data_IF_308989966623
#
_entry.id   IF_308989966623
#
_cell.length_a   1.000
_cell.length_b   1.000
_cell.length_c   1.000
_cell.angle_alpha   90.00
_cell.angle_beta   90.00
_cell.angle_gamma   90.00
#
_symmetry.space_group_name_H-M   'P 1'
#
loop_
_entity.id
_entity.type
_entity.pdbx_description
1 polymer ?
#
# COMPACT_ATOMS: atom_id res chain seq x y z
N UNK A 1 21.70 -5.88 1.04
CA UNK A 1 21.16 -6.90 0.04
C UNK A 1 21.44 -7.80 -0.13
N UNK A 2 20.33 -8.87 0.11
CA UNK A 2 20.33 -10.24 -0.19
C UNK A 2 20.50 -10.55 -2.26
N UNK A 3 21.57 -10.60 -2.30
CA UNK A 3 21.69 -10.21 -3.98
C UNK A 3 21.90 -11.55 -5.10
N UNK A 4 23.03 -12.87 -4.33
CA UNK A 4 22.78 -14.11 -4.83
C UNK A 4 21.30 -14.90 -5.35
N UNK A 5 20.36 -14.87 -4.22
CA UNK A 5 19.23 -15.26 -4.56
C UNK A 5 18.46 -14.91 -6.15
N UNK A 6 18.57 -13.86 -6.15
CA UNK A 6 18.33 -13.04 -7.54
C UNK A 6 19.08 -13.64 -8.61
N UNK A 7 20.22 -13.09 -8.30
CA UNK A 7 21.40 -13.66 -9.10
C UNK A 7 21.14 -15.19 -10.26
N UNK A 8 20.70 -15.91 -8.82
CA UNK A 8 20.34 -17.57 -9.40
C UNK A 8 19.21 -17.71 -10.23
N UNK A 9 17.78 -16.56 -9.74
CA UNK A 9 17.04 -16.38 -10.09
C UNK A 9 17.20 -15.87 -11.62
N UNK A 10 17.76 -15.34 -12.35
CA UNK A 10 18.28 -14.48 -13.29
C UNK A 10 18.70 -15.54 -14.53
N UNK A 11 19.23 -16.40 -13.96
CA UNK A 11 20.22 -17.68 -14.58
C UNK A 11 18.86 -18.36 -14.81
N UNK A 12 18.14 -18.92 -13.97
CA UNK A 12 17.03 -20.02 -14.04
C UNK A 12 15.84 -19.37 -14.72
N UNK A 13 15.60 -18.34 -15.26
CA UNK A 13 14.10 -17.49 -15.63
C UNK A 13 15.52 -17.75 -17.28
N UNK A 14 16.65 -17.25 -17.70
CA UNK A 14 16.82 -17.65 -19.07
C UNK A 14 17.19 -19.52 -19.55
N UNK A 15 16.85 -20.38 -18.51
CA UNK A 15 16.30 -21.42 -19.05
C UNK A 15 15.32 -22.10 -18.99
N UNK A 16 14.21 -20.75 -18.93
CA UNK A 16 12.52 -21.18 -19.29
C UNK A 16 11.98 -20.01 -20.38
N UNK A 17 12.94 -19.32 -21.41
CA UNK A 17 12.46 -18.84 -21.66
C UNK A 17 13.07 -19.51 -23.14
N UNK A 18 12.04 -19.98 -23.99
CA UNK A 18 12.25 -20.81 -25.60
C UNK A 18 12.29 -19.86 -26.32
N UNK A 19 13.32 -19.74 -27.49
CA UNK A 19 13.36 -19.29 -28.95
C UNK A 19 12.22 -20.09 -29.57
N UNK A 20 11.83 -21.12 -29.70
CA UNK A 20 11.00 -21.84 -30.50
C UNK A 20 9.96 -22.22 -29.74
N UNK A 21 8.73 -22.43 -30.80
CA UNK A 21 7.42 -22.88 -30.14
C UNK A 21 7.82 -24.25 -28.92
N UNK A 22 6.81 -24.36 -28.26
CA UNK A 22 6.35 -25.49 -26.98
C UNK A 22 5.00 -26.09 -27.30
N UNK A 23 5.56 -27.35 -26.73
CA UNK A 23 4.09 -28.00 -26.90
C UNK A 23 2.95 -27.54 -25.46
N UNK A 24 3.77 -27.52 -24.14
CA UNK A 24 3.15 -27.28 -23.39
C UNK A 24 2.53 -25.60 -23.01
N UNK A 25 1.62 -25.43 -22.63
CA UNK A 25 1.03 -23.89 -21.82
C UNK A 25 1.65 -22.79 -21.88
N UNK A 26 2.45 -22.12 -22.59
CA UNK A 26 3.11 -20.59 -22.42
C UNK A 26 2.09 -19.88 -23.00
N UNK A 27 3.45 -18.81 -22.22
CA UNK A 27 3.11 -17.30 -22.48
C UNK A 27 3.83 -16.85 -23.60
N UNK A 28 3.42 -16.39 -24.76
CA UNK A 28 3.98 -16.23 -25.91
C UNK A 28 3.96 -14.27 -26.36
N UNK A 29 5.16 -13.89 -26.22
CA UNK A 29 5.54 -12.92 -26.54
C UNK A 29 6.14 -12.74 -27.86
N UNK A 30 5.29 -11.96 -28.78
CA UNK A 30 5.77 -11.72 -29.86
C UNK A 30 6.05 -10.00 -29.78
N UNK A 31 7.93 -9.73 -30.57
CA UNK A 31 8.23 -8.45 -31.02
C UNK A 31 9.00 -8.30 -32.45
N UNK A 32 8.64 -6.90 -33.10
CA UNK A 32 9.53 -6.70 -34.05
C UNK A 32 11.21 -5.99 -33.54
N UNK A 33 11.96 -6.75 -34.66
CA UNK A 33 13.53 -6.33 -34.44
C UNK A 33 13.19 -4.98 -35.84
N UNK A 34 13.82 -3.84 -35.01
CA UNK A 34 14.12 -2.45 -35.43
C UNK A 34 15.10 -3.08 -36.53
N UNK A 35 15.21 -2.71 -37.60
CA UNK A 35 16.16 -2.29 -38.55
C UNK A 35 17.50 -1.79 -38.29
N UNK A 36 17.77 -1.09 -36.88
CA UNK A 36 18.93 -0.05 -36.85
C UNK A 36 19.65 -1.06 -35.50
N UNK A 37 18.70 -2.46 -35.09
CA UNK A 37 19.52 -3.14 -34.16
C UNK A 37 20.57 -4.07 -35.28
N UNK A 38 20.32 -4.85 -36.07
CA UNK A 38 20.65 -5.99 -36.45
C UNK A 38 20.96 -6.14 -38.35
N UNK A 39 20.97 -4.71 -38.60
CA UNK A 39 20.65 -4.60 -40.38
C UNK A 39 19.99 -5.21 -40.89
N UNK A 40 18.87 -6.14 -40.44
CA UNK A 40 17.84 -6.86 -41.11
C UNK A 40 16.30 -6.40 -41.39
N UNK A 41 15.83 -6.96 -42.94
CA UNK A 41 14.24 -6.49 -42.86
C UNK A 41 13.60 -6.92 -41.35
N UNK A 42 12.35 -6.06 -41.70
CA UNK A 42 11.88 -6.49 -40.47
C UNK A 42 11.40 -7.94 -40.23
N UNK A 43 11.88 -8.16 -38.85
CA UNK A 43 11.59 -9.81 -38.64
C UNK A 43 10.80 -9.75 -37.48
N UNK A 44 10.39 -10.70 -36.98
CA UNK A 44 9.16 -10.91 -36.05
C UNK A 44 10.15 -11.95 -35.49
N UNK A 45 10.53 -11.95 -34.04
CA UNK A 45 11.21 -12.65 -32.92
C UNK A 45 10.16 -13.09 -31.98
N UNK A 46 10.08 -14.03 -31.15
CA UNK A 46 9.62 -14.70 -30.46
C UNK A 46 9.89 -15.14 -29.19
N UNK A 47 9.67 -15.27 -27.72
CA UNK A 47 9.66 -15.42 -26.76
C UNK A 47 8.71 -16.51 -26.24
N UNK A 48 8.96 -17.26 -25.77
CA UNK A 48 7.91 -18.39 -25.07
C UNK A 48 8.19 -19.06 -23.64
N UNK A 49 7.79 -17.89 -23.00
CA UNK A 49 7.78 -18.53 -21.46
C UNK A 49 6.80 -19.51 -21.08
N UNK A 50 7.69 -20.23 -20.02
CA UNK A 50 6.86 -21.91 -19.44
C UNK A 50 6.20 -20.81 -17.88
N UNK A 51 5.65 -21.69 -17.83
CA UNK A 51 4.85 -21.57 -16.98
C UNK A 51 5.69 -21.08 -15.78
N UNK A 52 6.85 -21.86 -15.49
CA UNK A 52 7.79 -21.66 -14.23
C UNK A 52 9.01 -20.10 -15.03
N UNK A 53 8.57 -20.01 -16.14
CA UNK A 53 9.41 -18.88 -16.59
C UNK A 53 9.07 -17.91 -16.21
N UNK A 54 7.52 -17.51 -15.82
CA UNK A 54 6.49 -16.28 -15.71
C UNK A 54 6.53 -16.31 -14.12
N UNK A 55 6.19 -17.26 -13.30
CA UNK A 55 6.61 -17.62 -11.68
C UNK A 55 8.18 -17.09 -11.34
N UNK A 56 9.56 -17.34 -12.51
CA UNK A 56 10.34 -16.47 -11.68
C UNK A 56 10.73 -15.02 -11.87
N UNK A 57 9.96 -14.44 -13.29
CA UNK A 57 9.94 -13.03 -13.28
C UNK A 57 9.36 -12.38 -11.96
N UNK A 58 7.78 -13.26 -11.56
CA UNK A 58 7.65 -13.09 -10.26
C UNK A 58 8.35 -12.44 -9.13
N UNK A 59 8.82 -14.15 -9.29
CA UNK A 59 10.08 -13.86 -7.49
C UNK A 59 11.21 -13.28 -7.51
N UNK A 60 11.62 -12.65 -8.78
CA UNK A 60 12.90 -11.40 -9.00
C UNK A 60 11.86 -10.22 -8.57
N UNK A 61 10.94 -10.09 -8.87
CA UNK A 61 10.49 -8.74 -8.31
C UNK A 61 9.95 -8.65 -7.25
N UNK A 62 9.54 -9.57 -6.71
CA UNK A 62 9.08 -9.92 -5.28
C UNK A 62 10.20 -9.64 -4.43
N UNK A 63 11.54 -10.42 -4.74
CA UNK A 63 12.93 -10.34 -3.93
C UNK A 63 13.90 -9.03 -4.21
N UNK A 64 13.26 -8.11 -5.78
CA UNK A 64 13.69 -6.59 -5.70
C UNK A 64 13.50 -5.75 -4.53
N UNK A 65 11.78 -6.00 -4.63
CA UNK A 65 11.31 -5.17 -3.30
C UNK A 65 11.56 -5.44 -1.84
N UNK A 66 12.05 -6.66 -1.71
CA UNK A 66 12.16 -7.36 -0.23
C UNK A 66 13.81 -7.04 0.12
N UNK A 67 14.68 -7.30 -0.73
CA UNK A 67 15.76 -7.23 -0.12
C UNK A 67 17.06 -5.99 -0.71
N UNK A 68 16.08 -4.79 -1.45
CA UNK A 68 17.10 -3.87 -1.66
C UNK A 68 15.84 -3.02 -1.07
N UNK A 69 16.37 -1.40 0.12
CA UNK A 69 15.48 -0.77 0.52
C UNK A 69 15.24 0.43 -0.70
N UNK A 70 16.09 0.52 -1.76
CA UNK A 70 15.99 1.56 -3.22
C UNK A 70 14.66 1.22 -3.68
N UNK A 71 14.52 -0.16 -3.80
CA UNK A 71 13.06 -0.95 -4.49
C UNK A 71 12.43 -0.64 -3.83
N UNK A 72 11.73 -0.56 -2.53
CA UNK A 72 10.64 -0.93 -1.83
C UNK A 72 9.51 -0.69 -2.91
N UNK A 73 9.25 1.16 -2.93
CA UNK A 73 7.90 1.72 -3.45
C UNK A 73 7.69 0.75 -5.38
N UNK A 74 8.27 -0.20 -5.74
CA UNK A 74 7.89 -0.99 -6.43
C UNK A 74 6.96 -1.98 -6.30
N UNK A 75 5.82 -1.79 -7.25
CA UNK A 75 5.01 -3.23 -7.38
C UNK A 75 5.39 -4.43 -8.58
N UNK A 76 4.85 -5.63 -7.99
CA UNK A 76 5.73 -6.84 -8.50
C UNK A 76 5.30 -6.81 -10.19
N UNK A 77 3.89 -6.70 -10.41
CA UNK A 77 3.45 -6.36 -12.00
C UNK A 77 4.14 -5.19 -12.70
N UNK A 78 4.53 -4.02 -12.29
CA UNK A 78 5.29 -3.35 -12.89
C UNK A 78 6.72 -4.24 -13.19
N UNK A 79 7.32 -4.67 -12.02
CA UNK A 79 8.84 -5.12 -12.16
C UNK A 79 8.75 -6.21 -12.84
N UNK A 80 7.66 -6.87 -12.88
CA UNK A 80 7.53 -8.46 -13.70
C UNK A 80 7.98 -8.17 -14.97
N UNK A 81 6.92 -6.60 -15.48
CA UNK A 81 6.50 -6.56 -16.76
C UNK A 81 8.14 -6.04 -17.15
N UNK A 82 8.74 -4.90 -16.29
CA UNK A 82 10.28 -4.24 -16.77
C UNK A 82 11.62 -5.86 -16.97
N UNK A 83 11.07 -6.76 -15.98
CA UNK A 83 11.97 -7.63 -16.39
C UNK A 83 11.60 -8.29 -17.63
N UNK A 84 10.45 -8.53 -18.06
CA UNK A 84 9.96 -9.10 -19.68
C UNK A 84 11.01 -8.71 -20.42
N UNK A 85 10.20 -7.17 -20.60
CA UNK A 85 10.82 -6.22 -21.26
C UNK A 85 12.19 -6.03 -21.61
N UNK A 86 12.65 -6.52 -20.79
CA UNK A 86 14.37 -6.40 -20.22
C UNK A 86 14.89 -7.20 -20.81
N UNK A 87 14.43 -8.74 -21.62
CA UNK A 87 15.00 -9.72 -22.44
C UNK A 87 14.68 -9.06 -23.72
N UNK A 88 13.34 -8.91 -24.14
CA UNK A 88 13.01 -8.39 -25.21
C UNK A 88 14.32 -7.96 -25.84
N UNK A 89 14.39 -6.48 -25.11
CA UNK A 89 15.28 -4.89 -25.89
C UNK A 89 16.66 -5.66 -25.52
N UNK A 90 17.18 -6.59 -24.74
CA UNK A 90 18.30 -6.93 -24.95
C UNK A 90 19.20 -8.26 -25.21
N UNK A 91 18.08 -8.86 -25.92
CA UNK A 91 18.09 -9.77 -26.83
C UNK A 91 19.70 -10.10 -27.91
N UNK A 92 19.24 -9.40 -28.81
CA UNK A 92 20.83 -9.19 -29.32
C UNK A 92 21.62 -7.80 -28.86
N UNK A 93 21.80 -7.98 -27.57
CA UNK A 93 22.67 -7.01 -27.08
C UNK A 93 24.15 -7.94 -26.63
N UNK A 94 24.82 -7.86 -27.79
CA UNK A 94 26.62 -8.45 -27.90
C UNK A 94 27.19 -8.52 -26.92
N UNK A 95 27.29 -8.01 -25.45
CA UNK A 95 27.79 -7.94 -24.25
C UNK A 95 27.34 -9.11 -23.46
N UNK A 96 25.98 -9.70 -23.55
CA UNK A 96 25.26 -10.34 -22.93
C UNK A 96 24.77 -11.51 -23.67
N UNK A 97 24.63 -11.66 -24.78
CA UNK A 97 24.21 -12.82 -26.02
C UNK A 97 24.52 -12.85 -27.15
N UNK A 98 25.17 -13.92 -27.30
CA UNK A 98 25.89 -14.02 -28.83
C UNK A 98 24.61 -14.48 -29.65
N UNK A 99 24.85 -13.72 -30.69
CA UNK A 99 23.83 -13.13 -31.57
C UNK A 99 23.87 -14.03 -32.29
N UNK A 100 24.82 -14.52 -32.89
CA UNK A 100 24.97 -15.88 -34.15
C UNK A 100 24.09 -17.16 -33.50
N UNK A 101 24.22 -17.03 -32.43
CA UNK A 101 23.16 -18.33 -32.27
C UNK A 101 21.88 -18.01 -32.31
N UNK A 102 21.40 -16.68 -32.72
CA UNK A 102 20.00 -15.97 -32.35
C UNK A 102 19.86 -15.91 -33.91
N UNK A 103 20.60 -15.71 -34.69
CA UNK A 103 20.01 -15.33 -35.89
C UNK A 103 20.89 -16.18 -37.17
N UNK A 104 20.63 -17.54 -37.58
CA UNK A 104 19.11 -17.59 -37.36
C UNK A 104 18.84 -18.50 -35.86
N UNK A 105 17.74 -19.02 -35.63
CA UNK A 105 17.50 -19.65 -34.33
C UNK A 105 18.14 -21.28 -34.46
N UNK A 106 19.39 -20.93 -34.20
CA UNK A 106 19.65 -22.68 -34.04
C UNK A 106 19.43 -23.62 -32.34
N UNK A 107 19.06 -22.18 -31.44
CA UNK A 107 19.16 -23.05 -30.27
C UNK A 107 17.58 -22.91 -29.78
N UNK A 108 17.68 -23.79 -28.35
CA UNK A 108 15.82 -23.55 -28.06
C UNK A 108 15.83 -22.64 -26.89
N UNK A 109 16.49 -22.26 -26.24
CA UNK A 109 16.53 -21.82 -24.93
C UNK A 109 17.94 -20.45 -24.75
N UNK A 110 17.09 -19.65 -24.84
CA UNK A 110 18.08 -18.46 -23.97
C UNK A 110 19.11 -18.28 -23.82
N UNK A 111 19.02 -19.54 -22.31
CA UNK A 111 20.59 -19.70 -21.90
C UNK A 111 21.73 -19.93 -22.53
N UNK A 112 21.53 -20.93 -23.92
CA UNK A 112 21.91 -21.26 -24.73
C UNK A 112 22.77 -19.84 -25.55
N UNK A 113 22.28 -19.48 -25.65
CA UNK A 113 22.67 -18.15 -25.94
C UNK A 113 23.93 -17.10 -25.10
N UNK A 114 23.91 -17.58 -24.13
CA UNK A 114 24.73 -16.64 -22.96
C UNK A 114 26.48 -16.98 -23.79
N UNK A 115 26.64 -15.01 -23.91
CA UNK A 115 28.44 -15.03 -24.31
C UNK A 115 29.16 -15.74 -23.08
N UNK A 116 29.10 -15.17 -21.75
CA UNK A 116 29.87 -16.08 -20.66
C UNK A 116 29.10 -17.56 -19.92
N UNK A 117 28.80 -18.53 -20.50
CA UNK A 117 28.74 -20.13 -20.33
C UNK A 117 29.37 -20.31 -19.39
N UNK A 118 30.46 -20.34 -19.15
CA UNK A 118 31.39 -20.70 -18.54
C UNK A 118 31.26 -19.79 -17.33
N UNK A 119 30.75 -18.97 -16.93
CA UNK A 119 30.71 -17.57 -15.96
C UNK A 119 29.20 -17.23 -15.76
N UNK A 120 28.48 -18.40 -15.68
CA UNK A 120 27.03 -17.70 -15.42
C UNK A 120 26.48 -16.96 -14.19
N UNK A 121 27.66 -16.78 -13.51
CA UNK A 121 27.18 -15.83 -12.27
C UNK A 121 27.70 -14.30 -12.70
N UNK A 122 28.45 -14.07 -13.61
CA UNK A 122 29.44 -12.61 -13.96
C UNK A 122 27.78 -12.70 -15.08
N UNK A 123 27.85 -13.14 -16.38
CA UNK A 123 26.28 -12.85 -16.86
C UNK A 123 25.14 -12.48 -15.39
N UNK A 124 24.90 -12.87 -15.01
CA UNK A 124 23.65 -12.94 -13.76
C UNK A 124 23.94 -10.90 -13.49
N UNK A 125 24.97 -11.09 -13.56
CA UNK A 125 25.35 -10.47 -12.60
C UNK A 125 24.99 -8.56 -13.57
N UNK A 126 25.80 -8.68 -14.54
CA UNK A 126 25.55 -7.36 -15.29
C UNK A 126 23.97 -7.50 -15.92
N UNK A 127 23.48 -8.59 -16.33
CA UNK A 127 21.99 -8.37 -16.04
C UNK A 127 21.33 -7.71 -15.29
N UNK A 128 21.43 -8.03 -13.98
CA UNK A 128 20.86 -7.07 -12.52
C UNK A 128 21.48 -5.83 -12.59
N UNK A 129 23.13 -5.29 -13.18
CA UNK A 129 22.83 -4.45 -12.94
C UNK A 129 22.19 -3.21 -14.08
N UNK A 130 21.96 -3.74 -15.42
CA UNK A 130 20.99 -2.84 -15.87
C UNK A 130 19.48 -3.09 -15.26
N UNK A 131 19.12 -4.19 -15.32
CA UNK A 131 17.60 -4.40 -14.29
C UNK A 131 17.76 -3.50 -13.76
N UNK A 132 18.37 -3.08 -12.47
CA UNK A 132 18.57 -2.21 -11.50
C UNK A 132 18.02 -1.02 -11.24
N UNK A 133 19.06 -0.60 -12.58
CA UNK A 133 18.64 0.69 -13.28
C UNK A 133 17.14 1.29 -13.63
N UNK A 134 17.01 0.18 -14.71
CA UNK A 134 15.13 0.17 -15.19
C UNK A 134 14.40 0.73 -14.04
N UNK A 135 14.54 -0.72 -12.91
CA UNK A 135 13.27 -0.83 -11.46
C UNK A 135 13.69 0.66 -11.26
N UNK A 136 14.84 0.91 -10.51
CA UNK A 136 15.37 2.10 -10.13
C UNK A 136 14.60 3.53 -10.83
N UNK A 137 14.38 3.43 -12.44
CA UNK A 137 14.08 4.70 -13.34
C UNK A 137 12.65 4.47 -13.07
N UNK A 138 11.96 3.61 -12.93
CA UNK A 138 10.40 3.01 -12.95
C UNK A 138 10.31 3.97 -11.48
N UNK A 139 10.65 4.36 -11.12
CA UNK A 139 10.27 4.84 -9.37
C UNK A 139 10.22 6.38 -9.87
N UNK A 140 9.31 7.13 -9.06
CA UNK A 140 8.74 8.62 -9.47
C UNK A 140 8.17 9.08 -7.83
N UNK A 141 8.30 10.49 -7.48
CA UNK A 141 7.87 11.23 -6.46
C UNK A 141 6.57 11.40 -6.93
N UNK A 142 5.26 10.58 -6.26
CA UNK A 142 4.06 10.99 -6.05
C UNK A 142 3.24 11.79 -5.13
N UNK A 143 2.73 12.47 -5.43
CA UNK A 143 1.58 13.00 -4.64
C UNK A 143 -0.16 12.30 -4.79
N UNK A 144 -0.57 11.63 -3.70
CA UNK A 144 -1.73 10.98 -3.50
C UNK A 144 -2.52 11.74 -2.94
N UNK A 145 -4.01 12.45 -4.01
CA UNK A 145 -4.88 13.65 -2.69
C UNK A 145 -6.16 12.78 -2.77
N UNK A 146 -6.76 12.71 -1.43
CA UNK A 146 -8.01 11.49 -1.39
C UNK A 146 -8.85 12.59 -0.56
N UNK A 147 -10.64 12.64 -1.14
CA UNK A 147 -11.57 13.64 -0.48
C UNK A 147 -11.55 13.23 1.14
N UNK A 148 -11.39 14.18 2.09
CA UNK A 148 -12.87 13.87 3.39
C UNK A 148 -13.41 14.89 3.51
N UNK A 149 -14.89 14.20 3.45
CA UNK A 149 -16.18 14.77 3.40
C UNK A 149 -16.60 15.13 4.84
N UNK A 150 -17.22 16.17 4.98
CA UNK A 150 -17.18 16.55 6.51
C UNK A 150 -16.27 16.58 7.74
N UNK A 151 -14.63 16.52 7.04
CA UNK A 151 -13.71 17.58 7.84
C UNK A 151 -13.25 18.82 7.64
N UNK A 152 -13.30 19.56 8.37
CA UNK A 152 -12.82 20.76 8.44
C UNK A 152 -11.50 20.99 9.18
N UNK A 153 -10.32 21.70 8.90
CA UNK A 153 -9.46 21.99 9.20
C UNK A 153 -8.18 23.17 8.33
N UNK A 154 -7.66 23.75 9.10
CA UNK A 154 -6.51 24.62 8.77
C UNK A 154 -5.43 23.27 8.22
N UNK A 155 -5.15 24.16 7.01
CA UNK A 155 -4.43 23.41 6.18
C UNK A 155 -2.54 23.09 7.16
N UNK A 156 -1.90 21.55 7.39
CA UNK A 156 -0.83 21.16 8.04
C UNK A 156 -0.45 20.18 7.34
N UNK A 157 1.27 20.28 6.99
CA UNK A 157 1.89 19.51 7.12
C UNK A 157 2.35 18.34 8.31
N UNK A 158 2.08 17.18 8.21
CA UNK A 158 2.84 16.06 9.41
C UNK A 158 4.38 15.76 8.48
N UNK A 159 5.61 16.27 9.58
CA UNK A 159 6.58 15.56 9.01
C UNK A 159 7.18 14.38 8.98
N UNK A 160 5.77 13.51 9.37
CA UNK A 160 6.23 12.41 9.28
C UNK A 160 5.54 11.48 8.15
N UNK A 161 6.00 10.52 7.08
CA UNK A 161 5.12 9.72 5.99
C UNK A 161 4.65 10.64 4.91
N UNK A 162 4.99 11.59 4.87
CA UNK A 162 4.52 12.70 3.60
C UNK A 162 2.88 12.92 3.79
N UNK A 163 2.56 12.65 4.95
CA UNK A 163 1.37 13.19 4.62
C UNK A 163 0.70 14.47 5.25
N UNK A 164 -0.17 15.33 4.56
CA UNK A 164 -0.87 16.51 4.96
C UNK A 164 -2.35 16.65 5.08
N UNK A 165 -2.81 17.32 5.42
CA UNK A 165 -4.41 17.81 5.89
C UNK A 165 -4.26 19.40 4.57
N UNK A 166 -5.25 19.48 3.45
CA UNK A 166 -5.38 20.53 3.42
C UNK A 166 -6.24 21.12 2.91
N UNK A 167 -6.72 22.68 3.85
CA UNK A 167 -8.05 23.23 3.67
C UNK A 167 -8.50 23.53 1.53
N UNK A 168 -8.97 23.33 0.87
CA UNK A 168 -9.93 23.10 -0.50
C UNK A 168 -9.22 24.42 -0.72
N UNK A 169 -9.49 25.70 0.36
CA UNK A 169 -9.24 27.27 -0.18
C UNK A 169 -7.78 27.96 0.47
N UNK A 170 -6.76 26.60 0.70
CA UNK A 170 -5.50 27.37 1.42
C UNK A 170 -4.86 27.70 0.10
N UNK A 171 -4.65 28.69 -0.78
CA UNK A 171 -4.00 28.98 -1.82
C UNK A 171 -2.49 28.79 -1.39
N UNK A 172 -2.05 29.57 -0.41
CA UNK A 172 -0.68 29.53 0.12
C UNK A 172 0.00 28.23 0.48
N UNK A 173 -1.12 26.93 0.89
CA UNK A 173 -0.72 25.66 1.25
C UNK A 173 -0.44 25.00 -0.49
N UNK A 174 -1.51 24.73 -0.95
CA UNK A 174 -1.32 24.25 -2.50
C UNK A 174 -0.36 24.83 -3.34
N UNK A 175 0.12 25.90 -3.07
CA UNK A 175 1.64 26.87 -3.95
C UNK A 175 2.97 25.49 -3.64
N UNK A 176 2.81 25.55 -2.64
CA UNK A 176 4.21 24.63 -1.83
C UNK A 176 4.57 23.19 -2.58
N UNK A 177 3.14 22.59 -3.27
CA UNK A 177 3.61 21.30 -3.92
C UNK A 177 3.57 21.29 -5.40
N UNK A 178 3.22 22.81 -5.64
CA UNK A 178 2.96 23.02 -7.79
C UNK A 178 4.54 22.57 -7.83
N UNK A 179 5.39 23.26 -7.32
CA UNK A 179 6.78 23.31 -7.79
C UNK A 179 7.46 21.89 -7.62
N UNK A 180 7.11 21.01 -6.61
CA UNK A 180 7.11 19.44 -7.07
C UNK A 180 6.52 18.49 -7.62
N UNK A 181 5.15 19.30 -8.12
CA UNK A 181 3.98 18.28 -8.48
C UNK A 181 3.03 19.50 -9.70
N UNK A 182 3.94 19.86 -11.17
CA UNK A 182 3.44 20.46 -12.03
C UNK A 182 2.20 20.77 -12.09
N UNK A 183 1.83 19.78 -12.65
CA UNK A 183 0.31 19.20 -13.04
C UNK A 183 -0.54 19.65 -11.82
N UNK A 184 -0.31 20.31 -11.13
CA UNK A 184 -1.04 21.15 -9.64
C UNK A 184 -1.54 22.28 -10.19
N UNK A 185 -0.74 23.07 -10.87
CA UNK A 185 -1.31 24.26 -11.77
C UNK A 185 -2.61 24.35 -12.02
N UNK A 186 -3.08 22.99 -12.51
CA UNK A 186 -4.37 23.10 -13.62
C UNK A 186 -5.63 22.17 -12.83
N UNK A 187 -5.19 22.41 -11.72
CA UNK A 187 -6.66 21.37 -10.79
C UNK A 187 -6.92 22.39 -9.46
N UNK A 188 -8.19 23.17 -9.71
CA UNK A 188 -8.62 23.50 -8.55
C UNK A 188 -9.43 22.57 -7.83
N UNK A 189 -8.87 22.72 -6.21
CA UNK A 189 -8.81 22.18 -5.14
C UNK A 189 -10.83 22.45 -4.67
N UNK A 190 -10.75 23.47 -4.84
CA UNK A 190 -12.51 23.79 -4.02
C UNK A 190 -13.07 23.65 -4.94
N UNK A 191 -12.98 23.16 -6.05
CA UNK A 191 -14.23 22.50 -7.21
C UNK A 191 -13.51 21.22 -7.15
N UNK A 192 -12.39 20.86 -6.82
CA UNK A 192 -11.79 19.02 -6.97
C UNK A 192 -11.86 18.47 -8.57
N UNK A 193 -11.76 19.36 -9.37
CA UNK A 193 -11.63 19.67 -11.10
C UNK A 193 -10.67 20.55 -11.57
N UNK A 194 -10.33 20.03 -12.93
CA UNK A 194 -9.11 20.93 -13.42
C UNK A 194 -10.09 22.24 -13.89
N UNK A 195 -9.26 23.18 -14.16
CA UNK A 195 -9.81 24.45 -14.03
C UNK A 195 -10.82 24.72 -15.43
N UNK A 196 -10.70 23.71 -16.41
CA UNK A 196 -10.83 23.72 -17.78
C UNK A 196 -11.67 22.38 -18.38
N UNK A 197 -12.23 21.64 -16.99
CA UNK A 197 -13.05 20.67 -17.48
C UNK A 197 -14.02 20.67 -16.57
N UNK A 198 -15.28 20.34 -17.37
CA UNK A 198 -16.88 20.54 -16.57
C UNK A 198 -17.11 19.04 -15.42
N UNK A 199 -16.14 18.09 -15.54
CA UNK A 199 -16.96 17.10 -14.98
C UNK A 199 -15.14 16.15 -14.63
N UNK A 200 -14.75 15.99 -13.34
CA UNK A 200 -14.01 14.83 -12.28
C UNK A 200 -14.98 14.31 -12.02
N UNK A 201 -14.12 13.18 -10.75
CA UNK A 201 -14.78 12.25 -10.04
C UNK A 201 -15.23 12.44 -8.81
N UNK A 202 -14.77 14.29 -8.84
CA UNK A 202 -15.11 14.55 -7.28
C UNK A 202 -16.09 16.00 -7.08
N UNK A 203 -16.33 16.55 -8.63
CA UNK A 203 -16.76 17.70 -8.54
C UNK A 203 -18.10 17.77 -8.13
N UNK A 204 -18.91 16.78 -8.17
CA UNK A 204 -20.49 16.53 -7.67
C UNK A 204 -20.63 17.03 -6.07
N UNK A 205 -19.63 16.97 -5.16
CA UNK A 205 -19.86 17.10 -3.73
C UNK A 205 -17.86 17.53 -3.40
N UNK A 206 -17.51 18.31 -3.95
CA UNK A 206 -15.55 18.71 -3.41
C UNK A 206 -15.33 18.98 -1.99
N UNK A 207 -14.42 18.57 -1.50
CA UNK A 207 -14.49 18.47 0.24
C UNK A 207 -13.52 20.05 -0.05
N UNK A 208 -14.06 20.44 1.51
CA UNK A 208 -13.18 21.22 2.29
C UNK A 208 -12.02 20.43 2.82
N UNK A 209 -11.78 19.47 3.11
CA UNK A 209 -10.11 19.25 3.64
C UNK A 209 -10.33 18.30 2.72
N UNK A 210 -9.11 18.04 1.83
CA UNK A 210 -8.11 17.08 1.08
C UNK A 210 -6.59 16.04 1.66
N UNK A 211 -6.81 15.07 2.14
CA UNK A 211 -5.49 13.85 2.76
C UNK A 211 -4.41 13.71 1.58
N UNK A 212 -3.47 14.72 2.04
CA UNK A 212 -2.24 14.25 0.87
C UNK A 212 -1.30 13.34 1.11
N UNK A 213 -0.61 12.37 0.41
CA UNK A 213 0.45 11.56 1.30
C UNK A 213 1.76 12.11 -0.04
N UNK A 214 2.66 12.22 0.27
CA UNK A 214 3.65 12.74 -0.83
C UNK A 214 4.81 10.91 -0.56
N UNK A 215 4.68 10.20 -1.34
CA UNK A 215 5.27 8.76 -1.51
C UNK A 215 6.27 8.78 -2.65
N UNK A 216 7.28 7.85 -3.11
CA UNK A 216 8.26 7.19 -3.83
C UNK A 216 7.52 5.80 -4.40
N UNK A 217 7.80 5.74 -5.82
CA UNK A 217 7.13 4.09 -6.32
C UNK A 217 6.70 4.22 -7.82
N UNK A 218 6.47 3.12 -7.92
CA UNK A 218 5.48 2.81 -8.94
C UNK A 218 4.41 3.12 -8.86
N UNK A 219 3.69 3.45 -10.19
CA UNK A 219 2.31 4.22 -9.71
C UNK A 219 1.33 3.50 -8.88
N UNK A 220 1.09 2.46 -9.16
CA UNK A 220 0.58 1.16 -8.56
C UNK A 220 1.16 1.14 -7.32
N UNK A 221 2.57 1.12 -7.10
CA UNK A 221 3.00 1.17 -5.50
C UNK A 221 3.04 1.98 -4.69
N UNK A 222 3.08 2.80 -5.15
CA UNK A 222 3.01 4.33 -4.44
C UNK A 222 1.42 5.04 -4.09
N UNK A 223 1.05 4.58 -5.16
CA UNK A 223 -0.40 4.38 -4.47
C UNK A 223 -1.24 3.17 -3.37
N UNK A 224 -0.76 2.33 -3.19
CA UNK A 224 -0.69 1.43 -2.32
C UNK A 224 -0.52 1.70 -1.10
N UNK A 225 1.18 2.33 -0.98
CA UNK A 225 1.79 2.69 0.22
C UNK A 225 1.40 3.94 0.73
N UNK A 226 0.61 4.97 -0.08
CA UNK A 226 -0.15 6.08 0.32
C UNK A 226 -1.53 5.75 0.99
N UNK A 227 -1.76 4.77 0.29
CA UNK A 227 -3.45 4.00 1.04
C UNK A 227 -3.08 3.65 2.71
N UNK A 228 -2.14 2.85 2.34
CA UNK A 228 -1.58 2.45 3.76
C UNK A 228 -1.06 3.62 4.83
N UNK A 229 -0.63 4.49 4.18
CA UNK A 229 0.00 5.40 4.94
C UNK A 229 -1.52 6.46 5.52
N UNK A 230 -1.77 6.74 4.77
CA UNK A 230 -3.85 7.49 5.05
C UNK A 230 -4.06 6.96 5.77
N UNK A 231 -4.39 5.52 5.94
CA UNK A 231 -5.18 4.37 7.00
C UNK A 231 -4.70 4.84 8.76
N UNK A 232 -3.44 4.49 8.50
CA UNK A 232 -2.80 4.54 10.10
C UNK A 232 -2.71 6.15 10.36
N UNK A 233 -2.91 7.08 9.68
CA UNK A 233 -3.03 8.71 9.55
C UNK A 233 -4.59 9.03 9.92
N UNK A 234 -5.69 8.02 9.71
CA UNK A 234 -6.87 8.23 9.86
C UNK A 234 -7.30 7.28 10.84
N UNK A 235 -6.77 6.35 11.40
CA UNK A 235 -6.77 5.74 12.69
C UNK A 235 -6.26 6.47 13.55
N UNK A 236 -5.44 7.20 13.94
CA UNK A 236 -4.79 7.56 14.71
C UNK A 236 -5.55 9.33 15.06
N UNK A 237 -5.90 9.85 13.63
CA UNK A 237 -6.79 11.12 13.90
C UNK A 237 -7.90 10.55 14.91
N UNK A 238 -8.59 9.76 14.39
CA UNK A 238 -10.01 9.58 14.37
C UNK A 238 -9.89 8.93 15.98
N UNK A 239 -8.89 8.08 16.71
CA UNK A 239 -8.82 7.60 18.10
C UNK A 239 -8.61 8.87 19.06
N UNK A 240 -8.02 9.64 18.02
CA UNK A 240 -8.27 11.18 19.38
C UNK A 240 -9.81 11.69 19.06
N UNK A 241 -10.36 12.03 18.24
CA UNK A 241 -11.32 12.32 17.67
C UNK A 241 -12.57 11.79 18.61
N UNK A 242 -12.41 10.30 18.26
CA UNK A 242 -13.30 9.71 19.60
C UNK A 242 -13.11 9.51 21.11
N UNK A 243 -12.24 10.55 21.69
CA UNK A 243 -12.14 9.95 23.11
C UNK A 243 -12.32 11.66 23.42
N UNK A 244 -12.57 12.42 22.73
CA UNK A 244 -13.37 13.92 22.99
C UNK A 244 -15.14 13.43 22.40
N UNK A 245 -15.22 13.34 21.78
CA UNK A 245 -16.62 12.57 21.34
C UNK A 245 -16.75 11.84 20.46
N UNK A 246 -17.25 10.30 21.05
CA UNK A 246 -17.57 8.89 20.36
C UNK A 246 -18.68 9.16 19.52
N UNK A 247 -19.36 10.06 19.57
CA UNK A 247 -20.63 10.00 18.11
C UNK A 247 -20.38 10.67 16.74
N UNK A 248 -19.12 10.89 17.06
CA UNK A 248 -18.65 12.01 15.41
C UNK A 248 -18.71 10.84 14.57
N UNK A 249 -18.11 9.94 15.15
CA UNK A 249 -17.46 8.57 14.00
C UNK A 249 -18.24 7.49 13.95
N UNK A 250 -19.57 8.01 13.70
CA UNK A 250 -20.83 7.64 13.55
C UNK A 250 -21.15 7.64 11.39
N UNK A 251 -21.01 6.79 10.92
CA UNK A 251 -21.01 6.58 9.20
C UNK A 251 -22.73 6.53 9.25
N UNK A 252 -22.99 7.60 7.79
CA UNK A 252 -24.06 7.69 7.53
C UNK A 252 -24.14 6.24 6.39
N UNK A 253 -25.32 6.44 5.62
CA UNK A 253 -25.63 4.95 4.35
C UNK A 253 -25.09 5.52 3.34
N UNK A 254 -24.22 7.05 3.32
CA UNK A 254 -23.99 7.53 2.03
C UNK A 254 -22.84 6.60 1.24
N UNK A 255 -22.70 6.70 0.21
CA UNK A 255 -21.53 5.67 -0.62
C UNK A 255 -20.09 6.42 -0.37
N UNK A 256 -18.85 5.54 0.53
CA UNK A 256 -17.53 6.29 0.33
C UNK A 256 -16.64 6.76 -0.96
N UNK A 257 -16.14 7.71 -1.19
CA UNK A 257 -14.88 7.95 -1.94
C UNK A 257 -13.62 6.84 -2.03
N UNK A 258 -14.26 6.08 -3.40
CA UNK A 258 -13.09 4.73 -3.23
C UNK A 258 -12.39 5.15 -4.35
N UNK A 259 -11.96 6.50 -4.70
CA UNK A 259 -10.81 6.89 -5.65
C UNK A 259 -10.14 8.14 -5.21
N UNK A 260 -8.46 8.13 -5.49
CA UNK A 260 -7.79 9.46 -5.33
C UNK A 260 -7.82 9.69 -6.51
N UNK A 261 -7.46 11.16 -6.42
CA UNK A 261 -5.95 11.44 -7.63
C UNK A 261 -4.44 11.47 -7.14
N UNK A 262 -4.06 11.02 -7.85
CA UNK A 262 -2.41 10.75 -8.74
C UNK A 262 -1.85 11.34 -9.46
N UNK A 263 -0.79 12.19 -8.71
CA UNK A 263 0.04 12.99 -10.11
C UNK A 263 1.46 12.62 -9.40
N UNK A 264 2.52 12.55 -10.90
CA UNK A 264 4.25 12.30 -10.82
C UNK A 264 4.58 13.51 -10.94
N UNK A 265 6.06 13.84 -9.95
CA UNK A 265 6.89 15.30 -9.89
C UNK A 265 6.99 14.96 -11.57
N UNK A 266 6.98 14.49 -12.60
CA UNK A 266 7.38 14.80 -13.71
C UNK A 266 6.14 15.00 -14.73
N UNK A 267 4.68 14.84 -14.24
CA UNK A 267 3.76 15.17 -15.00
C UNK A 267 3.64 16.93 -14.82
N UNK A 268 3.34 16.63 -16.21
CA UNK A 268 3.15 18.02 -16.50
C UNK A 268 1.71 18.69 -16.36
N UNK A 269 0.60 17.72 -17.02
CA UNK A 269 -0.60 17.59 -17.48
C UNK A 269 -1.42 17.05 -17.29
N UNK A 270 -0.69 15.55 -17.11
CA UNK A 270 -1.53 14.22 -16.36
C UNK A 270 -1.89 13.82 -15.07
N UNK A 271 -3.28 13.62 -14.75
CA UNK A 271 -3.39 13.21 -13.77
C UNK A 271 -4.11 11.43 -13.78
N UNK A 272 -4.39 10.75 -12.83
CA UNK A 272 -4.40 9.70 -13.03
C UNK A 272 -5.77 9.35 -11.69
N UNK A 273 -6.83 9.58 -11.68
CA UNK A 273 -8.20 9.00 -10.73
C UNK A 273 -8.01 7.34 -10.71
N UNK A 274 -7.57 7.06 -9.81
CA UNK A 274 -6.79 5.69 -9.46
C UNK A 274 -8.34 4.95 -7.98
N UNK A 275 -8.35 3.99 -8.26
CA UNK A 275 -9.33 3.42 -7.14
C UNK A 275 -8.31 2.70 -6.06
N UNK A 276 -8.70 3.38 -4.89
CA UNK A 276 -7.52 3.27 -3.59
C UNK A 276 -8.42 2.94 -2.31
N UNK A 277 -9.74 2.22 -2.12
CA UNK A 277 -10.63 1.82 -1.40
C UNK A 277 -11.11 3.08 -0.90
N UNK A 278 -12.49 2.65 -0.07
CA UNK A 278 -12.66 3.52 1.12
C UNK A 278 -11.94 3.90 2.50
N UNK A 279 -11.16 4.78 1.94
CA UNK A 279 -10.29 5.05 3.69
C UNK A 279 -10.92 5.97 4.81
N UNK A 280 -12.25 6.85 4.38
CA UNK A 280 -13.04 7.46 5.40
C UNK A 280 -14.77 7.29 5.15
N UNK A 281 -15.48 6.35 5.55
CA UNK A 281 -16.94 6.51 5.29
C UNK A 281 -17.51 7.90 5.62
N UNK A 282 -18.42 8.23 4.48
CA UNK A 282 -19.43 9.52 4.95
C UNK A 282 -19.73 9.41 6.30
N UNK A 283 -19.23 10.67 7.10
CA UNK A 283 -19.95 10.46 8.68
C UNK A 283 -21.33 11.12 8.56
N UNK A 284 -22.21 10.91 9.72
CA UNK A 284 -23.14 11.48 10.24
C UNK A 284 -22.81 13.18 10.95
N UNK A 285 -22.14 13.01 11.35
CA UNK A 285 -21.38 14.80 11.98
C UNK A 285 -20.53 15.24 11.40
N UNK A 286 -20.45 16.47 10.84
CA UNK A 286 -18.86 17.43 10.65
C UNK A 286 -18.06 16.95 11.74
N UNK A 287 -16.83 16.60 11.38
CA UNK A 287 -15.33 17.03 12.14
C UNK A 287 -14.39 18.14 11.87
N UNK A 288 -14.37 18.66 13.14
CA UNK A 288 -13.63 19.61 13.44
C UNK A 288 -12.12 18.72 13.70
N UNK A 289 -11.20 19.78 13.24
CA UNK A 289 -9.88 19.16 13.22
C UNK A 289 -9.07 20.30 14.20
N UNK A 290 -9.32 19.78 15.32
CA UNK A 290 -8.66 21.44 16.12
C UNK A 290 -6.77 21.37 16.38
N UNK A 291 -6.64 22.47 16.49
CA UNK A 291 -5.14 22.59 16.67
C UNK A 291 -4.14 21.37 17.59
N UNK A 292 -5.64 21.06 18.87
CA UNK A 292 -5.13 20.37 19.87
C UNK A 292 -4.75 18.82 19.77
N UNK A 293 -5.71 18.68 18.50
CA UNK A 293 -5.53 16.96 18.08
C UNK A 293 -4.79 17.10 16.89
N UNK A 294 -4.22 18.02 16.21
CA UNK A 294 -2.89 18.26 15.44
C UNK A 294 -1.65 17.98 16.33
N UNK A 295 -1.72 18.66 17.39
CA UNK A 295 -0.44 18.51 18.27
C UNK A 295 -0.20 17.23 19.04
N UNK A 296 -1.67 16.28 19.52
CA UNK A 296 -1.64 15.10 20.00
C UNK A 296 -0.67 14.31 19.25
N UNK A 297 -1.28 14.45 17.70
CA UNK A 297 -0.92 13.43 16.44
C UNK A 297 0.60 13.68 16.47
N UNK A 298 1.41 14.96 16.08
CA UNK A 298 2.36 14.90 16.01
C UNK A 298 3.24 14.65 17.36
N UNK A 299 2.83 14.39 17.97
CA UNK A 299 3.65 14.14 19.24
C UNK A 299 3.44 12.38 19.42
N UNK A 300 2.33 12.04 18.57
CA UNK A 300 1.96 10.08 18.57
C UNK A 300 3.25 9.80 17.64
N UNK A 301 3.19 10.62 16.19
CA UNK A 301 4.39 10.25 15.33
C UNK A 301 5.53 10.76 15.46
N UNK A 302 6.16 11.36 16.57
CA UNK A 302 6.99 11.81 16.64
C UNK A 302 7.62 10.48 17.81
N UNK A 303 6.91 10.04 18.15
CA UNK A 303 6.92 8.91 19.61
C UNK A 303 7.41 8.03 18.80
N UNK A 304 6.37 7.41 17.19
CA UNK A 304 6.21 6.49 16.44
C UNK A 304 7.15 6.35 16.03
N UNK A 305 8.56 6.97 15.69
CA UNK A 305 9.77 7.37 15.05
C UNK A 305 10.90 7.04 15.17
N UNK A 306 10.56 7.38 16.53
CA UNK A 306 12.00 7.11 18.02
C UNK A 306 11.58 5.39 18.40
N UNK A 307 10.62 5.06 17.71
CA UNK A 307 9.96 3.73 18.65
C UNK A 307 11.75 2.58 17.88
N UNK A 308 11.49 1.21 18.81
CA UNK A 308 11.83 0.02 17.81
C UNK A 308 11.35 -0.21 17.11
N UNK A 309 11.87 -0.87 15.68
CA UNK A 309 10.92 -1.16 14.41
C UNK A 309 9.78 -2.53 15.17
N UNK A 310 10.34 -2.96 15.48
CA UNK A 310 8.95 -3.97 16.24
C UNK A 310 7.46 -3.44 16.94
N UNK A 311 8.21 -2.44 17.90
CA UNK A 311 7.16 -1.44 18.23
C UNK A 311 6.29 -0.70 17.22
N UNK A 312 7.13 -0.03 16.10
CA UNK A 312 6.61 0.74 15.26
C UNK A 312 5.60 0.00 14.16
N UNK A 313 6.06 -1.13 14.04
CA UNK A 313 5.61 -2.44 13.49
C UNK A 313 3.89 -3.01 13.88
N UNK A 314 3.88 -3.15 15.09
CA UNK A 314 3.14 -3.37 15.89
C UNK A 314 1.77 -2.38 15.90
N UNK A 315 2.14 -0.68 15.90
CA UNK A 315 1.70 0.26 16.24
C UNK A 315 1.18 0.36 14.80
N UNK A 316 2.04 -0.21 13.60
CA UNK A 316 1.30 0.49 12.44
C UNK A 316 0.12 -0.75 11.76
N UNK A 317 0.55 -1.46 12.22
CA UNK A 317 -0.67 -3.29 12.24
C UNK A 317 -1.81 -2.66 13.11
N UNK A 318 -1.88 -2.50 14.32
CA UNK A 318 -2.91 -2.07 15.19
C UNK A 318 -3.58 -0.88 14.49
N UNK A 319 -3.06 0.15 14.17
CA UNK A 319 -3.91 1.59 13.11
C UNK A 319 -4.53 0.66 12.20
N UNK A 320 -4.02 -0.20 11.56
CA UNK A 320 -4.69 -0.94 9.82
C UNK A 320 -5.60 -1.42 10.32
N UNK A 321 -5.78 -2.56 11.59
CA UNK A 321 -7.22 -3.25 12.33
C UNK A 321 -8.09 -2.06 12.83
N UNK A 322 -7.23 -1.12 13.27
CA UNK A 322 -8.71 -0.07 13.79
C UNK A 322 -8.87 0.61 12.33
N UNK A 323 -8.56 1.01 11.44
CA UNK A 323 -9.05 1.48 10.55
C UNK A 323 -10.01 0.49 9.56
N UNK A 324 -9.81 -0.89 9.41
CA UNK A 324 -10.53 -1.70 9.07
C UNK A 324 -11.67 -1.84 9.82
N UNK A 325 -11.91 -1.56 11.18
CA UNK A 325 -13.07 -1.79 11.95
C UNK A 325 -13.89 -0.82 12.26
N UNK A 326 -13.03 0.78 11.61
CA UNK A 326 -13.65 2.18 10.82
C UNK A 326 -14.69 2.15 10.04
N UNK A 327 -14.03 1.09 8.77
CA UNK A 327 -15.09 1.14 7.02
C UNK A 327 -15.37 -0.05 7.31
N UNK A 328 -15.69 -1.33 8.13
CA UNK A 328 -16.69 -2.74 7.68
C UNK A 328 -17.86 -1.73 8.05
N UNK A 329 -18.35 -2.80 7.31
CA UNK A 329 -20.68 -1.93 7.37
C UNK A 329 -20.61 -3.29 8.45
N UNK A 330 -20.47 -4.31 8.91
CA UNK A 330 -21.03 -5.15 9.71
C UNK A 330 -20.23 -5.38 11.15
N UNK A 331 -21.40 -5.48 12.19
CA UNK A 331 -20.89 -5.19 13.61
C UNK A 331 -19.73 -6.38 14.12
N UNK A 332 -19.94 -7.82 13.50
CA UNK A 332 -18.85 -8.73 13.55
C UNK A 332 -17.69 -8.21 12.96
N UNK A 333 -17.57 -7.76 11.78
CA UNK A 333 -16.43 -7.36 11.16
C UNK A 333 -15.75 -6.07 11.99
N UNK A 334 -16.35 -5.45 12.23
CA UNK A 334 -16.21 -4.12 13.30
C UNK A 334 -15.25 -4.92 14.64
N UNK A 335 -16.26 -5.63 15.71
CA UNK A 335 -15.70 -6.34 16.80
C UNK A 335 -14.50 -6.50 16.59
N UNK A 336 -14.62 -8.03 15.62
CA UNK A 336 -13.11 -8.89 15.21
C UNK A 336 -12.03 -7.90 14.87
N UNK A 337 -12.00 -6.94 13.49
CA UNK A 337 -10.93 -6.06 13.35
C UNK A 337 -10.20 -4.94 14.73
N UNK A 338 -11.55 -4.89 15.25
CA UNK A 338 -10.99 -3.93 16.71
C UNK A 338 -9.85 -4.76 17.98
N UNK A 339 -10.51 -6.03 17.85
CA UNK A 339 -9.90 -6.97 18.68
C UNK A 339 -8.24 -7.41 18.56
N UNK A 340 -8.95 -7.46 17.21
CA UNK A 340 -7.05 -7.83 16.22
C UNK A 340 -6.50 -6.77 16.71
N UNK A 341 -6.68 -5.32 16.58
CA UNK A 341 -5.90 -4.79 17.03
C UNK A 341 -5.16 -4.53 18.48
N UNK A 342 -6.24 -4.83 19.45
CA UNK A 342 -5.50 -5.43 20.54
C UNK A 342 -4.36 -6.32 20.49
N UNK A 343 -4.50 -7.67 19.62
CA UNK A 343 -3.89 -8.51 19.59
C UNK A 343 -2.71 -7.60 18.42
N UNK A 344 -2.55 -7.01 17.63
CA UNK A 344 -1.51 -6.49 17.04
C UNK A 344 -0.49 -5.21 17.80
N UNK A 345 -1.32 -4.34 19.02
CA UNK A 345 -0.42 -3.84 19.79
C UNK A 345 -0.02 -4.67 20.60
N UNK A 346 -0.39 -5.61 21.33
CA UNK A 346 0.04 -6.40 22.64
C UNK A 346 0.02 -8.11 22.67
N UNK A 347 -0.23 -8.78 21.73
CA UNK A 347 -0.11 -10.26 21.49
C UNK A 347 0.84 -10.18 21.30
N UNK A 348 1.43 -11.55 22.05
CA UNK A 348 3.11 -12.53 21.66
C UNK A 348 2.24 -13.81 21.56
N UNK A 349 3.04 -14.47 20.27
CA UNK A 349 2.84 -15.78 19.86
C UNK A 349 2.95 -16.84 21.40
N UNK A 350 1.49 -17.34 21.01
CA UNK A 350 1.62 -18.27 22.65
C UNK A 350 1.37 -18.08 23.38
N UNK A 351 1.27 -17.01 24.06
CA UNK A 351 0.40 -15.94 24.94
C UNK A 351 -0.36 -14.36 24.79
N UNK A 352 -1.14 -14.58 23.57
CA UNK A 352 -1.63 -13.50 23.11
C UNK A 352 -2.39 -13.14 24.48
N UNK A 353 -3.64 -13.62 25.06
CA UNK A 353 -4.47 -13.63 25.89
C UNK A 353 -3.55 -12.54 26.99
N UNK A 354 -2.64 -13.48 27.65
CA UNK A 354 -1.64 -12.50 28.60
C UNK A 354 -1.35 -11.34 28.33
N UNK A 355 -0.93 -11.21 26.44
CA UNK A 355 -0.10 -10.04 26.44
C UNK A 355 -0.75 -9.03 26.47
N UNK A 356 -2.32 -9.12 25.65
CA UNK A 356 -3.19 -8.13 25.73
C UNK A 356 -3.64 -7.91 27.12
N UNK A 357 -3.69 -8.43 27.93
CA UNK A 357 -4.73 -8.05 29.58
C UNK A 357 -3.08 -7.69 30.23
N UNK A 358 -1.92 -7.71 29.82
CA UNK A 358 -1.28 -6.98 30.41
C UNK A 358 -0.43 -5.18 29.68
N UNK A 359 -0.61 -5.76 28.78
CA UNK A 359 -0.71 -4.13 27.54
C UNK A 359 -1.69 -3.08 27.93
N UNK A 360 -3.17 -3.76 28.15
CA UNK A 360 -4.11 -2.74 28.60
C UNK A 360 -4.04 -2.09 30.00
N UNK A 361 -4.31 -1.03 29.71
CA UNK A 361 -4.64 -0.44 31.52
C UNK A 361 -5.32 -1.54 32.73
N UNK A 362 -5.18 -1.37 33.91
CA UNK A 362 -5.69 -1.86 35.26
C UNK A 362 -7.01 -1.95 34.86
N UNK A 363 -7.44 -0.82 34.44
CA UNK A 363 -9.41 -0.08 34.40
C UNK A 363 -9.75 -1.25 33.42
N UNK A 364 -9.48 -1.62 32.22
CA UNK A 364 -10.08 -2.42 31.34
C UNK A 364 -9.71 -4.11 31.43
N UNK A 365 -8.97 -4.36 32.27
CA UNK A 365 -8.58 -5.74 32.47
C UNK A 365 -9.86 -6.93 32.41
N UNK A 366 -10.44 -6.82 32.97
CA UNK A 366 -11.46 -7.47 33.61
C UNK A 366 -12.74 -7.59 31.68
N UNK A 367 -12.52 -6.37 31.77
CA UNK A 367 -13.51 -6.06 30.19
C UNK A 367 -13.03 -6.54 29.07
N UNK A 368 -11.65 -6.63 29.31
CA UNK A 368 -10.98 -7.60 27.72
C UNK A 368 -10.70 -8.85 27.83
N UNK A 369 -10.49 -9.66 29.37
CA UNK A 369 -11.05 -10.78 29.94
C UNK A 369 -12.08 -11.81 29.25
N UNK A 370 -13.09 -10.82 28.87
CA UNK A 370 -15.00 -11.46 28.84
C UNK A 370 -14.82 -10.88 26.92
N UNK A 371 -14.23 -10.28 26.50
CA UNK A 371 -14.01 -9.28 25.07
C UNK A 371 -13.29 -10.69 24.42
N UNK A 372 -12.16 -11.04 25.25
CA UNK A 372 -11.96 -12.18 24.66
C UNK A 372 -12.49 -13.65 24.24
N UNK A 373 -12.81 -13.72 25.42
CA UNK A 373 -14.13 -14.98 25.39
C UNK A 373 -14.92 -15.00 24.20
N UNK A 374 -15.80 -13.79 24.42
CA UNK A 374 -16.73 -13.32 23.08
C UNK A 374 -15.95 -13.53 21.77
N UNK A 375 -14.66 -13.07 21.44
CA UNK A 375 -13.69 -12.98 20.37
C UNK A 375 -13.19 -14.36 20.25
N UNK A 376 -13.20 -15.32 21.15
CA UNK A 376 -12.69 -17.13 20.83
C UNK A 376 -14.36 -17.52 20.28
N UNK A 377 -15.10 -17.53 20.79
CA UNK A 377 -16.95 -17.81 20.39
C UNK A 377 -17.45 -17.52 19.42
N UNK A 378 -17.11 -16.47 18.50
CA UNK A 378 -17.15 -15.94 17.37
C UNK A 378 -16.81 -16.21 16.52
N UNK A 379 -14.93 -16.34 16.45
CA UNK A 379 -13.86 -16.60 15.70
C UNK A 379 -14.33 -18.56 15.51
N UNK A 380 -14.64 -19.27 16.61
CA UNK A 380 -14.58 -20.49 16.61
C UNK A 380 -16.45 -21.04 16.12
N UNK A 381 -16.99 -20.22 15.76
CA UNK A 381 -18.40 -20.30 15.92
C UNK A 381 -19.59 -21.32 16.75
N UNK A 382 -19.24 -20.58 17.85
CA UNK A 382 -19.87 -20.77 19.10
C UNK A 382 -21.07 -19.85 19.38
N UNK A 383 -20.86 -18.31 18.67
CA UNK A 383 -22.10 -17.36 17.71
C UNK A 383 -21.77 -16.55 16.90
N UNK A 384 -23.02 -16.78 16.24
CA UNK A 384 -23.12 -16.09 14.75
C UNK A 384 -22.90 -14.55 14.78
N UNK A 385 -23.41 -13.81 16.05
CA UNK A 385 -23.30 -12.55 16.34
C UNK A 385 -23.18 -12.26 17.43
N UNK A 386 -23.14 -10.93 17.93
CA UNK A 386 -22.37 -10.42 19.50
C UNK A 386 -23.54 -10.79 20.83
N UNK A 387 -25.18 -10.52 19.93
CA UNK A 387 -26.42 -10.69 20.59
C UNK A 387 -26.74 -12.03 20.77
N UNK A 388 -25.84 -12.65 20.36
CA UNK A 388 -26.39 -14.11 20.55
C UNK A 388 -25.06 -14.75 21.61
N UNK A 389 -24.26 -14.17 22.17
CA UNK A 389 -23.50 -14.31 22.75
C UNK A 389 -23.89 -15.21 24.64
N UNK A 390 -23.62 -15.96 25.39
CA UNK A 390 -24.05 -16.31 26.64
C UNK A 390 -23.83 -15.25 27.41
N UNK A 391 -22.54 -15.27 27.74
CA UNK A 391 -22.46 -14.33 28.68
C UNK A 391 -22.86 -12.12 28.18
N UNK A 392 -23.84 -12.39 27.25
CA UNK A 392 -23.92 -10.85 26.82
C UNK A 392 -24.79 -10.20 28.10
N UNK A 393 -26.00 -10.69 28.83
CA UNK A 393 -26.64 -9.80 29.85
C UNK A 393 -25.16 -9.95 30.75
N UNK A 394 -24.92 -10.61 31.24
CA UNK A 394 -23.93 -10.64 32.57
C UNK A 394 -23.00 -9.70 32.04
N UNK A 395 -22.39 -9.33 30.95
CA UNK A 395 -21.59 -8.31 30.56
C UNK A 395 -22.45 -6.74 30.54
N UNK A 396 -23.64 -6.94 30.33
CA UNK A 396 -24.38 -5.34 30.27
C UNK A 396 -24.13 -4.83 31.69
N UNK A 397 -24.54 -6.14 32.43
CA UNK A 397 -24.91 -5.88 34.12
C UNK A 397 -23.82 -5.33 34.82
N UNK A 398 -22.69 -5.90 34.39
CA UNK A 398 -21.05 -5.87 35.08
C UNK A 398 -20.98 -4.39 34.57
N UNK A 399 -20.50 -3.97 33.31
CA UNK A 399 -20.47 -2.77 32.99
C UNK A 399 -20.86 -2.07 32.77
N UNK A 400 -21.96 -1.75 33.03
CA UNK A 400 -23.63 -1.39 32.02
C UNK A 400 -22.65 -0.49 30.36
N UNK A 401 -22.21 -1.64 29.39
CA UNK A 401 -22.04 -1.27 28.20
C UNK A 401 -21.74 -2.15 27.25
N UNK A 402 -22.22 -1.95 26.28
CA UNK A 402 -22.02 -3.27 25.20
C UNK A 402 -20.58 -3.63 24.38
N UNK A 403 -20.76 -4.94 24.33
CA UNK A 403 -19.14 -5.67 23.80
C UNK A 403 -18.52 -4.78 22.69
N UNK A 404 -19.21 -4.34 21.53
CA UNK A 404 -18.47 -3.44 20.54
C UNK A 404 -18.05 -2.11 20.88
N UNK A 405 -19.23 -1.65 21.80
CA UNK A 405 -18.65 -0.41 21.89
C UNK A 405 -17.91 -0.17 22.84
N UNK A 406 -17.19 -1.13 23.82
CA UNK A 406 -15.48 -1.00 24.82
C UNK A 406 -14.86 -1.53 24.13
N UNK A 407 -14.80 -2.64 23.10
CA UNK A 407 -14.02 -2.89 22.54
C UNK A 407 -13.04 -2.00 21.19
N UNK A 408 -13.84 -1.06 21.13
CA UNK A 408 -13.37 0.02 19.94
C UNK A 408 -12.76 1.00 20.91
N UNK A 409 -13.52 1.12 21.80
CA UNK A 409 -12.89 2.35 22.83
C UNK A 409 -11.70 1.94 23.53
N UNK A 410 -11.50 0.93 24.13
CA UNK A 410 -10.09 0.29 24.09
C UNK A 410 -8.83 0.09 23.25
N UNK A 411 -9.93 -0.59 22.15
CA UNK A 411 -8.61 0.05 20.85
C UNK A 411 -8.31 1.22 20.73
N UNK A 412 -8.63 2.08 20.51
CA UNK A 412 -8.17 3.19 20.06
C UNK A 412 -8.11 4.36 21.09
N UNK A 413 -8.21 4.16 22.35
CA UNK A 413 -7.44 4.67 23.54
C UNK A 413 -5.83 4.16 23.36
N UNK A 414 -6.16 2.47 23.20
CA UNK A 414 -4.44 1.36 23.29
C UNK A 414 -3.60 1.98 22.15
N UNK A 415 -4.37 2.38 20.87
CA UNK A 415 -3.55 2.80 19.90
C UNK A 415 -3.02 4.42 20.31
N UNK A 416 -3.74 5.36 20.62
CA UNK A 416 -3.21 6.89 21.23
C UNK A 416 -2.26 6.96 22.14
N UNK A 417 -2.33 5.89 22.95
CA UNK A 417 -1.48 5.38 24.58
C UNK A 417 0.03 5.14 24.18
N UNK A 418 -0.15 3.74 23.31
CA UNK A 418 0.67 3.31 22.45
C UNK A 418 1.92 3.98 23.31
N UNK A 419 2.42 4.04 22.74
CA UNK A 419 3.98 5.75 22.76
C UNK A 419 4.47 6.06 24.26
N UNK A 420 3.17 6.41 25.07
CA UNK A 420 3.54 6.99 26.21
C UNK A 420 3.55 6.19 27.27
#
# INVERSE_FOLDING_TARGET
>A
MKLEPILGKIIELTKNIYLKEIEDYALKEDFLISHNELNLPFASFQFWYTKRGTEICRDIAIMSTKYDSGLDGGDFETYEKIIREFFKKNVFNKDLFDTDLLIPIQIEKLFDAIVLQNRPKKFAKKVWDILYQRLLNSLKNWIIIYPLSRVSTKSFNLDYDGVSLANSSDSDFWNQFENKYPALEFWNPEEGKKARSEKSVFSDNPPETWLLCEVKGTKNGSRNKAGNLMKKFLAVLLSYIYMKNPSIIYQSAAEGFSYSLQISSDAKSSYHYSHIEVLLHPLISDIEIDQQIINNINEWYKSYSYASKEKSHRANKGAHFIQYGLSAEDELDKFINFFISLDALFGERGKVKKGIIEGVSNEYTNQVEKLYKLRSELVHGGSSFIEEWDGMMSYREHFNSEPLYDVRKIAMQMLREYFV
#
